data_IF_250150780429
#
_entry.id   IF_250150780429
#
_cell.length_a   1.000
_cell.length_b   1.000
_cell.length_c   1.000
_cell.angle_alpha   90.00
_cell.angle_beta   90.00
_cell.angle_gamma   90.00
#
_symmetry.space_group_name_H-M   'P 1'
#
loop_
_entity.id
_entity.type
_entity.pdbx_description
1 polymer ?
#
# COMPACT_ATOMS: atom_id res chain seq x y z
N UNK A 1 6.92 -11.20 -17.82
CA UNK A 1 5.53 -11.38 -17.58
C UNK A 1 5.40 -9.47 -17.93
N UNK A 2 4.02 -9.54 -18.27
CA UNK A 2 3.54 -8.20 -18.71
C UNK A 2 3.22 -7.53 -17.09
N UNK A 3 3.80 -5.97 -17.16
CA UNK A 3 3.27 -5.80 -15.73
C UNK A 3 2.13 -4.51 -15.94
N UNK A 4 1.37 -4.39 -14.92
CA UNK A 4 0.08 -3.43 -14.72
C UNK A 4 0.03 -2.73 -14.26
N UNK A 5 -0.63 -1.55 -14.06
CA UNK A 5 -0.70 -0.38 -13.23
C UNK A 5 -2.15 -0.28 -13.01
N UNK A 6 -2.20 -0.14 -11.72
CA UNK A 6 -4.18 0.73 -11.42
C UNK A 6 -3.61 2.03 -11.52
N UNK A 7 -4.73 2.60 -12.04
CA UNK A 7 -5.47 3.99 -12.05
C UNK A 7 -4.51 4.86 -9.88
N UNK A 8 -4.01 5.90 -10.06
CA UNK A 8 -4.07 6.62 -9.21
C UNK A 8 -5.45 6.49 -8.04
N UNK A 9 -5.35 6.40 -6.93
CA UNK A 9 -6.17 6.21 -5.85
C UNK A 9 -5.68 7.68 -4.21
N UNK A 10 -6.71 8.49 -3.69
CA UNK A 10 -6.20 9.22 -3.06
C UNK A 10 -6.23 10.60 -3.77
N UNK A 11 -5.39 11.82 -2.87
CA UNK A 11 -5.07 13.07 -3.70
C UNK A 11 -4.13 13.02 -3.94
N UNK A 12 -3.61 13.78 -5.16
CA UNK A 12 -2.30 14.05 -4.88
C UNK A 12 -1.39 15.63 -4.54
N UNK A 13 -0.79 15.64 -3.53
CA UNK A 13 0.07 16.42 -2.17
C UNK A 13 0.92 17.26 -2.91
N UNK A 14 1.57 16.64 -4.22
CA UNK A 14 2.92 17.22 -4.79
C UNK A 14 3.99 16.71 -4.06
N UNK A 15 4.17 15.59 -3.26
CA UNK A 15 5.00 15.03 -2.49
C UNK A 15 5.91 13.76 -2.82
N UNK A 16 6.53 13.68 -4.19
CA UNK A 16 6.18 12.51 -4.86
C UNK A 16 7.26 11.64 -4.39
N UNK A 17 6.81 10.01 -4.08
CA UNK A 17 7.73 8.82 -3.81
C UNK A 17 7.33 7.78 -5.08
N UNK A 18 8.69 6.83 -4.73
CA UNK A 18 8.62 5.97 -5.85
C UNK A 18 9.26 4.41 -4.72
N UNK A 19 8.70 3.41 -4.88
CA UNK A 19 8.66 2.08 -4.23
C UNK A 19 8.81 0.93 -5.19
N UNK A 20 9.74 1.27 -5.98
CA UNK A 20 10.30 -0.46 -7.16
C UNK A 20 11.83 -1.17 -6.87
N UNK A 21 11.83 -2.14 -7.16
CA UNK A 21 12.98 -2.66 -6.77
C UNK A 21 14.24 -2.24 -7.97
N UNK A 22 15.48 -2.57 -8.01
CA UNK A 22 16.51 -2.38 -9.18
C UNK A 22 16.05 -4.08 -10.00
N UNK A 23 15.57 -4.79 -9.39
CA UNK A 23 15.13 -5.73 -10.73
C UNK A 23 13.69 -5.86 -10.75
N UNK A 24 13.86 -5.08 -12.04
CA UNK A 24 12.46 -4.78 -12.46
C UNK A 24 11.03 -5.93 -12.37
N UNK A 25 11.83 -7.07 -12.32
CA UNK A 25 11.09 -8.58 -12.39
C UNK A 25 10.67 -9.07 -10.79
N UNK A 26 11.13 -8.47 -10.07
CA UNK A 26 10.84 -8.80 -8.87
C UNK A 26 9.89 -8.41 -8.19
N UNK A 27 9.27 -9.21 -7.50
CA UNK A 27 7.49 -9.22 -6.49
C UNK A 27 7.95 -8.56 -4.91
N UNK A 28 7.00 -8.18 -4.31
CA UNK A 28 7.37 -7.76 -3.13
C UNK A 28 7.17 -9.38 -2.39
N UNK A 29 7.71 -9.74 -1.03
CA UNK A 29 7.80 -10.67 -0.28
C UNK A 29 7.11 -10.15 0.99
N UNK A 30 7.45 -9.46 1.56
CA UNK A 30 6.85 -8.39 2.95
C UNK A 30 6.42 -7.71 2.63
N UNK A 31 5.33 -7.40 2.93
CA UNK A 31 4.39 -5.66 2.46
C UNK A 31 4.56 -5.34 4.42
N UNK A 32 4.75 -4.13 4.51
CA UNK A 32 4.44 -3.94 6.28
C UNK A 32 3.46 -2.51 6.00
N UNK A 33 2.84 -2.19 6.89
CA UNK A 33 1.78 -1.21 7.00
C UNK A 33 2.23 -0.72 8.43
N UNK A 34 2.01 0.43 8.36
CA UNK A 34 1.66 1.30 9.60
C UNK A 34 0.32 2.60 9.32
N UNK A 35 -0.34 1.88 10.43
CA UNK A 35 -1.84 3.22 10.08
C UNK A 35 -2.52 3.40 11.41
N UNK A 36 -2.79 4.67 11.58
CA UNK A 36 -3.10 5.70 12.42
C UNK A 36 -4.07 6.74 12.19
N UNK A 37 -4.55 7.35 13.41
CA UNK A 37 -5.33 8.81 12.98
C UNK A 37 -4.48 9.70 12.00
N UNK A 38 -5.54 10.50 11.14
CA UNK A 38 -5.13 11.01 10.52
C UNK A 38 -4.72 12.39 10.39
N UNK A 39 -4.24 13.35 10.05
CA UNK A 39 -3.82 15.14 10.25
C UNK A 39 -4.67 15.69 9.06
N UNK A 40 -4.56 16.79 9.38
CA UNK A 40 -5.43 18.06 8.81
C UNK A 40 -6.65 17.83 7.61
N UNK A 41 -6.79 17.05 6.03
CA UNK A 41 -8.06 16.85 5.91
C UNK A 41 -8.21 15.77 5.94
N UNK A 42 -7.65 15.07 6.88
CA UNK A 42 -7.93 13.23 7.02
C UNK A 42 -8.31 13.23 8.95
N UNK A 43 -8.45 14.49 9.66
CA UNK A 43 -8.51 14.21 11.08
C UNK A 43 -9.63 13.69 11.17
N UNK A 44 -9.93 13.12 12.24
CA UNK A 44 -10.76 12.06 12.82
C UNK A 44 -10.93 10.60 11.76
N UNK A 45 -10.51 10.18 11.03
CA UNK A 45 -9.67 9.39 10.37
C UNK A 45 -9.04 8.43 10.17
N UNK A 46 -8.82 7.09 10.50
CA UNK A 46 -7.92 5.88 10.40
C UNK A 46 -7.27 5.63 9.25
N UNK A 47 -6.18 6.23 8.58
CA UNK A 47 -5.40 6.31 7.39
C UNK A 47 -4.55 5.00 7.48
N UNK A 48 -3.24 5.19 6.34
CA UNK A 48 -2.50 4.37 6.32
C UNK A 48 -1.06 5.57 6.35
N UNK A 49 -0.24 5.76 7.19
CA UNK A 49 0.49 6.55 7.62
C UNK A 49 1.93 6.29 6.91
N UNK A 50 2.02 4.94 7.03
CA UNK A 50 3.43 4.42 6.13
C UNK A 50 3.43 3.24 5.75
N UNK A 51 4.49 2.94 4.45
CA UNK A 51 4.61 1.42 3.63
C UNK A 51 6.17 1.08 3.37
N UNK A 52 5.93 -0.33 3.93
CA UNK A 52 7.45 -0.51 3.57
C UNK A 52 7.48 -2.31 2.70
N UNK A 53 8.22 -2.08 1.96
CA UNK A 53 8.14 -3.34 1.06
C UNK A 53 9.42 -3.96 0.84
N UNK A 54 9.55 -5.19 1.26
CA UNK A 54 10.84 -6.23 1.10
C UNK A 54 10.74 -7.25 -0.29
N UNK A 55 11.31 -7.05 -1.32
CA UNK A 55 11.32 -7.60 -2.44
C UNK A 55 11.86 -9.61 -2.29
N UNK A 56 11.62 -10.22 -3.15
CA UNK A 56 12.55 -11.14 -3.17
C UNK A 56 14.10 -11.61 -3.56
N UNK A 57 14.22 -10.59 -3.89
CA UNK A 57 15.78 -10.40 -3.92
C UNK A 57 16.42 -9.86 -2.70
N UNK A 58 15.65 -9.46 -1.85
CA UNK A 58 15.76 -8.89 -0.09
C UNK A 58 16.05 -7.48 -0.31
N UNK A 59 15.78 -6.79 -1.76
CA UNK A 59 15.59 -5.40 -1.31
C UNK A 59 14.92 -5.12 -0.52
N UNK A 60 15.24 -3.73 0.14
CA UNK A 60 13.74 -3.11 1.14
C UNK A 60 13.86 -1.64 0.51
N UNK A 61 12.53 -1.21 0.14
CA UNK A 61 12.30 0.48 0.84
C UNK A 61 10.97 0.54 1.34
N UNK A 62 11.07 1.66 1.30
CA UNK A 62 9.77 2.06 2.80
C UNK A 62 10.11 3.23 2.94
N UNK A 63 8.71 3.96 3.24
CA UNK A 63 8.36 5.29 3.77
C UNK A 63 7.41 5.56 5.02
N UNK A 64 7.76 6.34 5.98
CA UNK A 64 7.12 6.49 7.00
C UNK A 64 7.53 7.55 7.88
N UNK A 65 6.63 9.38 7.50
CA UNK A 65 7.64 10.27 7.66
C UNK A 65 7.04 10.87 9.19
N UNK A 66 6.29 10.23 9.91
CA UNK A 66 5.26 10.96 11.06
C UNK A 66 5.04 9.89 11.85
N UNK A 67 6.48 9.04 12.63
CA UNK A 67 5.78 7.97 12.83
C UNK A 67 5.21 8.32 14.62
N UNK A 68 3.87 7.55 14.67
CA UNK A 68 3.89 7.87 16.47
C UNK A 68 3.68 6.98 17.37
N UNK A 69 3.68 6.86 18.66
CA UNK A 69 3.59 6.03 19.33
C UNK A 69 2.09 4.74 19.19
N UNK A 70 1.07 5.69 18.75
CA UNK A 70 0.01 5.00 18.53
C UNK A 70 -0.65 4.10 17.26
N UNK A 71 0.37 4.56 16.09
CA UNK A 71 0.23 4.07 15.18
C UNK A 71 0.57 2.18 14.93
N UNK A 72 -0.68 1.42 14.49
CA UNK A 72 -0.78 0.50 14.17
C UNK A 72 0.44 -0.22 13.21
N UNK A 73 0.70 -1.09 13.44
CA UNK A 73 2.28 -2.00 12.91
C UNK A 73 1.16 -3.29 12.39
N UNK A 74 0.77 -3.30 10.91
CA UNK A 74 0.37 -4.94 10.17
C UNK A 74 1.83 -5.31 9.16
N UNK A 75 1.84 -6.33 9.45
CA UNK A 75 2.78 -7.10 8.45
C UNK A 75 2.17 -8.34 7.73
N UNK A 76 2.41 -8.76 6.33
CA UNK A 76 2.70 -9.63 6.20
C UNK A 76 3.36 -10.17 4.97
N UNK A 77 3.71 -11.90 4.83
CA UNK A 77 4.85 -12.26 3.50
C UNK A 77 3.78 -13.25 2.85
N UNK A 78 3.92 -12.81 1.25
CA UNK A 78 3.57 -13.13 0.73
C UNK A 78 4.20 -14.51 0.34
N UNK A 79 3.64 -16.02 -0.05
CA UNK A 79 4.44 -16.97 -0.64
C UNK A 79 5.04 -16.75 -2.19
N UNK A 80 6.20 -17.25 -2.69
CA UNK A 80 6.63 -17.24 -3.92
C UNK A 80 5.75 -17.07 -5.09
N UNK A 81 4.79 -17.85 -4.89
CA UNK A 81 3.58 -18.05 -6.41
C UNK A 81 2.45 -17.82 -5.61
N UNK A 82 1.97 -16.88 -4.34
CA UNK A 82 0.60 -16.34 -3.97
C UNK A 82 0.69 -15.02 -4.89
N UNK A 83 -1.04 -15.31 -5.50
CA UNK A 83 -1.43 -13.93 -5.52
C UNK A 83 -2.42 -13.36 -5.25
N UNK A 84 -3.00 -12.28 -5.02
CA UNK A 84 -3.99 -11.60 -4.41
C UNK A 84 -4.80 -10.85 -5.07
N UNK A 85 -6.22 -10.68 -4.75
CA UNK A 85 -6.97 -9.56 -5.57
C UNK A 85 -7.28 -9.01 -4.51
N UNK A 86 -6.87 -7.36 -4.75
CA UNK A 86 -6.61 -6.08 -4.19
C UNK A 86 -7.86 -5.28 -3.66
N UNK A 87 -8.15 -4.28 -3.06
CA UNK A 87 -8.91 -3.47 -2.78
C UNK A 87 -8.14 -2.55 -1.50
N UNK A 88 -8.67 -1.35 -2.23
CA UNK A 88 -8.29 -0.15 -1.11
C UNK A 88 -9.61 0.85 -1.16
N UNK A 89 -9.46 1.64 0.40
CA UNK A 89 -10.13 2.61 0.77
C UNK A 89 -9.47 3.97 0.44
N UNK A 90 -10.05 5.42 -0.47
CA UNK A 90 -9.62 6.28 -0.47
C UNK A 90 -10.23 7.60 -0.08
N UNK A 91 -9.73 8.79 0.29
CA UNK A 91 -10.67 10.04 0.23
C UNK A 91 -9.06 10.87 0.14
N UNK A 92 -9.13 12.06 1.23
CA UNK A 92 -8.14 12.58 0.33
C UNK A 92 -6.86 12.40 0.92
N UNK A 93 -6.31 10.94 1.84
CA UNK A 93 -5.96 10.34 2.23
C UNK A 93 -5.53 8.60 1.39
N UNK A 94 -4.91 7.72 1.61
CA UNK A 94 -5.28 6.18 1.33
C UNK A 94 -5.38 6.16 2.66
N UNK A 95 -6.53 5.42 3.33
CA UNK A 95 -7.47 4.81 4.09
C UNK A 95 -6.69 2.91 5.09
N UNK A 96 -7.08 2.78 4.00
CA UNK A 96 -7.27 0.90 4.06
C UNK A 96 -6.95 0.36 2.63
N UNK A 97 -6.02 -0.41 3.26
CA UNK A 97 -5.60 -1.60 1.79
C UNK A 97 -5.57 -2.93 2.06
N UNK A 98 -6.33 -3.56 1.71
CA UNK A 98 -6.77 -5.34 1.49
C UNK A 98 -6.93 -5.94 0.58
N UNK A 99 -6.60 -7.12 0.87
CA UNK A 99 -6.34 -8.24 -0.34
C UNK A 99 -7.00 -9.31 0.08
N UNK A 100 -7.51 -10.32 -0.78
CA UNK A 100 -7.36 -11.92 -0.96
C UNK A 100 -6.91 -12.49 -1.43
N UNK A 101 -5.63 -13.17 -0.40
CA UNK A 101 -4.71 -14.07 -1.37
C UNK A 101 -5.62 -15.17 -2.00
N UNK A 102 -4.40 -16.34 -2.97
CA UNK A 102 -5.07 -17.27 -3.68
C UNK A 102 -4.92 -18.54 -3.14
N UNK A 103 -4.94 -18.44 -1.68
CA UNK A 103 -4.45 -19.49 -0.78
C UNK A 103 -5.89 -19.50 0.32
N UNK A 104 -6.21 -18.30 0.31
CA UNK A 104 -7.59 -17.83 0.95
C UNK A 104 -7.54 -16.97 1.82
N UNK A 105 -6.33 -16.32 2.61
CA UNK A 105 -5.88 -15.69 3.26
C UNK A 105 -6.80 -14.32 2.82
N UNK A 106 -7.48 -13.59 4.07
CA UNK A 106 -7.62 -12.23 4.13
C UNK A 106 -7.26 -11.29 5.04
N UNK A 107 -6.64 -10.45 4.58
CA UNK A 107 -5.76 -9.58 5.40
C UNK A 107 -5.97 -7.81 4.53
N UNK A 108 -6.35 -7.00 5.63
CA UNK A 108 -5.97 -5.69 5.73
C UNK A 108 -5.34 -4.73 6.15
N UNK A 109 -5.48 -3.29 6.27
CA UNK A 109 -4.23 -2.73 7.04
C UNK A 109 -4.98 -1.14 7.08
N UNK A 110 -5.59 -0.45 8.22
CA UNK A 110 -6.10 0.72 7.84
C UNK A 110 -7.44 0.95 8.54
N UNK A 111 -8.35 2.11 8.05
CA UNK A 111 -9.61 2.40 8.45
C UNK A 111 -10.89 2.20 7.65
N UNK A 112 -11.91 2.09 7.50
CA UNK A 112 -12.89 2.03 7.23
C UNK A 112 -13.59 2.90 6.42
N UNK A 113 -13.01 4.40 6.71
CA UNK A 113 -13.46 5.49 5.87
C UNK A 113 -13.38 5.64 4.56
N UNK A 114 -13.62 6.61 3.82
CA UNK A 114 -13.34 6.83 2.59
C UNK A 114 -14.10 5.73 1.74
N UNK A 115 -13.61 6.03 0.31
CA UNK A 115 -14.60 5.73 -0.48
C UNK A 115 -13.63 4.16 -1.15
N UNK A 116 -14.73 2.87 -0.97
CA UNK A 116 -13.95 1.41 -1.48
C UNK A 116 -13.63 1.45 -2.88
N UNK A 117 -12.93 0.47 -3.01
CA UNK A 117 -12.31 0.43 -4.68
C UNK A 117 -12.20 -1.18 -4.74
N UNK A 118 -13.15 -1.69 -5.14
CA UNK A 118 -12.83 -3.07 -5.41
C UNK A 118 -11.95 -3.23 -5.57
N UNK A 119 -11.28 -4.76 -6.18
CA UNK A 119 -11.00 -5.78 -7.02
C UNK A 119 -9.76 -4.24 -8.30
N UNK A 120 -9.10 -3.34 -7.49
CA UNK A 120 -8.37 -2.68 -7.99
C UNK A 120 -7.08 -3.42 -8.84
N UNK A 121 -6.78 -4.60 -8.90
CA UNK A 121 -5.62 -5.13 -9.71
C UNK A 121 -6.02 -6.97 -8.79
N UNK A 122 -5.52 -7.91 -9.70
CA UNK A 122 -5.07 -9.38 -9.49
C UNK A 122 -3.80 -9.94 -9.80
N UNK A 123 -2.89 -10.25 -8.91
CA UNK A 123 -1.92 -10.76 -9.17
C UNK A 123 -0.45 -10.47 -7.73
N UNK A 124 0.95 -10.72 -8.13
CA UNK A 124 1.83 -10.13 -7.45
C UNK A 124 2.02 -9.03 -7.69
N UNK A 125 2.43 -8.19 -5.96
CA UNK A 125 2.68 -6.55 -6.11
C UNK A 125 4.42 -6.44 -6.76
N UNK A 126 4.69 -5.56 -7.86
CA UNK A 126 5.76 -5.43 -8.00
C UNK A 126 5.98 -4.06 -6.87
N UNK A 127 5.58 -3.26 -6.82
CA UNK A 127 5.34 -2.04 -5.85
C UNK A 127 4.47 -0.42 -6.11
N UNK A 128 4.86 0.40 -5.84
CA UNK A 128 4.17 1.21 -5.07
C UNK A 128 4.79 2.84 -5.74
N UNK A 129 3.83 3.35 -6.09
CA UNK A 129 4.03 5.15 -6.66
C UNK A 129 3.27 5.93 -5.54
N UNK A 130 3.18 7.47 -5.92
CA UNK A 130 2.26 8.02 -5.37
C UNK A 130 3.34 9.39 -4.56
N UNK A 131 2.14 10.11 -3.60
CA UNK A 131 2.32 11.24 -2.74
C UNK A 131 2.23 10.63 -1.78
N UNK A 132 3.54 11.60 -0.65
CA UNK A 132 3.30 11.21 0.71
C UNK A 132 3.70 12.17 1.77
N UNK A 133 2.98 13.06 2.05
CA UNK A 133 3.33 13.88 3.43
C UNK A 133 3.24 13.58 4.40
N UNK A 134 2.48 14.08 5.27
CA UNK A 134 2.48 13.90 6.76
C UNK A 134 1.81 12.07 6.84
N UNK A 135 0.48 11.85 5.86
CA UNK A 135 0.39 10.23 5.89
C UNK A 135 0.56 9.83 4.02
N UNK A 136 0.06 8.69 3.68
CA UNK A 136 0.22 8.56 2.38
C UNK A 136 -1.19 9.08 1.99
N UNK A 137 -0.96 9.89 1.02
CA UNK A 137 -1.82 11.01 0.19
C UNK A 137 -2.23 10.20 -1.01
N UNK A 138 -1.30 9.62 -1.96
CA UNK A 138 -1.69 9.28 -3.04
C UNK A 138 -1.25 7.69 -3.58
N UNK A 139 -1.13 7.37 -4.26
CA UNK A 139 -0.63 5.52 -4.38
C UNK A 139 -1.52 5.20 -5.37
N UNK A 140 -0.60 4.41 -6.65
CA UNK A 140 -1.01 3.80 -7.38
C UNK A 140 0.03 2.64 -7.01
N UNK A 141 -0.77 1.37 -7.68
CA UNK A 141 0.09 -0.06 -7.37
C UNK A 141 0.63 -0.87 -8.98
N UNK A 142 2.35 -1.24 -9.03
CA UNK A 142 2.39 -2.00 -10.27
C UNK A 142 2.13 -3.62 -9.76
N UNK A 143 1.83 -4.24 -10.65
CA UNK A 143 1.69 -5.70 -10.86
C UNK A 143 1.91 -6.26 -11.86
N UNK A 144 1.82 -8.05 -11.69
CA UNK A 144 2.57 -9.19 -12.46
C UNK A 144 0.80 -10.01 -12.27
#
# INVERSE_FOLDING_TARGET
MPQYQTPFYGRDSGQPFSLYPYAHSSIVKVLEIWSGWGSGDANGHWVIKGIQLTWFTGEQKGLYNHPVDTDVYSRYEFGGNERASFSLRAGWRIHKFGFQTSTGILWDAGGDSGNLFLDIANGSIVGFEGSSGWELDYLRMRFI
#
